data_IF_655196999891
#
_entry.id   IF_655196999891
#
_cell.length_a   1.000
_cell.length_b   1.000
_cell.length_c   1.000
_cell.angle_alpha   90.00
_cell.angle_beta   90.00
_cell.angle_gamma   90.00
#
_symmetry.space_group_name_H-M   'P 1'
#
loop_
_entity.id
_entity.type
_entity.pdbx_description
1 polymer ?
#
# COMPACT_ATOMS: atom_id res chain seq x y z
N UNK A 1 -50.64 24.12 -62.45
CA UNK A 1 -51.06 22.67 -62.62
C UNK A 1 -50.33 21.49 -61.43
N UNK A 2 -49.90 21.81 -60.73
CA UNK A 2 -49.74 21.10 -59.46
C UNK A 2 -49.87 21.27 -58.18
N UNK A 3 -50.64 22.42 -58.12
CA UNK A 3 -51.67 22.76 -56.89
C UNK A 3 -52.79 22.29 -56.51
N UNK A 4 -53.28 22.15 -57.88
CA UNK A 4 -55.19 21.63 -58.10
C UNK A 4 -55.16 20.83 -57.58
N UNK A 5 -53.99 19.25 -58.31
CA UNK A 5 -53.76 17.98 -57.45
C UNK A 5 -54.54 17.84 -55.86
N UNK A 6 -53.18 18.40 -55.45
CA UNK A 6 -53.31 18.77 -53.89
C UNK A 6 -54.56 18.86 -53.34
N UNK A 7 -55.22 19.51 -53.53
CA UNK A 7 -56.74 20.26 -53.37
C UNK A 7 -58.00 19.30 -53.13
N UNK A 8 -58.09 18.27 -54.70
CA UNK A 8 -58.87 17.19 -54.89
C UNK A 8 -58.63 16.23 -53.97
N UNK A 9 -57.67 15.88 -53.29
CA UNK A 9 -57.27 14.57 -52.29
C UNK A 9 -58.15 15.18 -51.09
N UNK A 10 -58.38 16.36 -50.56
CA UNK A 10 -58.93 16.80 -49.10
C UNK A 10 -60.47 16.72 -49.81
N UNK A 11 -60.98 16.24 -50.41
CA UNK A 11 -62.71 16.34 -50.57
C UNK A 11 -63.26 15.06 -51.14
N UNK A 12 -62.23 14.13 -51.66
CA UNK A 12 -63.13 12.78 -51.67
C UNK A 12 -63.37 12.16 -49.80
N UNK A 13 -63.85 11.81 -49.47
CA UNK A 13 -64.56 10.60 -48.13
C UNK A 13 -63.99 9.40 -48.36
N UNK A 14 -64.54 8.76 -49.82
CA UNK A 14 -64.37 7.33 -49.73
C UNK A 14 -62.85 6.53 -50.17
N UNK A 15 -61.67 7.55 -50.02
CA UNK A 15 -60.05 7.21 -50.01
C UNK A 15 -59.90 7.37 -48.22
N UNK A 16 -60.58 8.21 -47.87
CA UNK A 16 -60.12 8.82 -46.35
C UNK A 16 -59.44 7.81 -45.46
N UNK A 17 -60.32 6.84 -45.28
CA UNK A 17 -59.80 5.52 -44.46
C UNK A 17 -59.21 4.77 -44.35
N UNK A 18 -58.38 4.59 -46.17
CA UNK A 18 -57.55 4.20 -46.22
C UNK A 18 -56.29 4.47 -46.57
N UNK A 19 -56.14 5.75 -46.32
CA UNK A 19 -55.26 7.00 -46.48
C UNK A 19 -54.90 7.31 -44.98
N UNK A 20 -56.03 6.78 -43.90
CA UNK A 20 -55.85 7.32 -42.67
C UNK A 20 -55.46 6.09 -41.76
N UNK A 21 -55.63 5.04 -42.22
CA UNK A 21 -54.86 4.12 -42.01
C UNK A 21 -53.38 3.42 -42.35
N UNK A 22 -53.48 3.89 -44.05
CA UNK A 22 -52.29 3.81 -45.01
C UNK A 22 -50.74 4.74 -43.34
N UNK A 23 -51.41 5.93 -42.94
CA UNK A 23 -50.76 6.58 -42.33
C UNK A 23 -50.23 6.14 -40.31
N UNK A 24 -51.76 5.77 -40.13
CA UNK A 24 -51.77 5.34 -38.92
C UNK A 24 -50.66 4.44 -38.33
N UNK A 25 -51.20 3.13 -39.39
CA UNK A 25 -49.82 2.49 -38.99
C UNK A 25 -48.27 2.59 -39.01
N UNK A 26 -48.12 3.04 -39.87
CA UNK A 26 -46.59 3.15 -40.00
C UNK A 26 -45.84 4.66 -39.08
N UNK A 27 -46.87 5.38 -38.84
CA UNK A 27 -46.97 6.28 -37.43
C UNK A 27 -46.95 5.76 -35.96
N UNK A 28 -47.37 4.57 -35.96
CA UNK A 28 -47.30 3.59 -34.39
C UNK A 28 -46.38 2.87 -34.21
N UNK A 29 -45.65 2.33 -35.72
CA UNK A 29 -44.38 1.49 -35.99
C UNK A 29 -42.92 2.62 -35.63
N UNK A 30 -43.50 3.81 -36.34
CA UNK A 30 -42.37 5.18 -35.80
C UNK A 30 -42.29 5.31 -34.22
N UNK A 31 -43.53 5.60 -33.65
CA UNK A 31 -43.67 5.91 -32.51
C UNK A 31 -42.64 4.43 -31.15
N UNK A 32 -43.30 3.70 -31.76
CA UNK A 32 -43.02 2.07 -31.10
C UNK A 32 -41.25 2.44 -31.03
N UNK A 33 -41.03 2.43 -32.34
CA UNK A 33 -39.50 2.36 -32.33
C UNK A 33 -38.41 3.05 -31.81
N UNK A 34 -39.30 4.38 -31.88
CA UNK A 34 -38.08 5.59 -31.40
C UNK A 34 -38.34 5.24 -29.94
N UNK A 35 -39.69 4.87 -28.76
CA UNK A 35 -40.11 4.22 -27.47
C UNK A 35 -38.31 3.49 -27.27
N UNK A 36 -38.28 2.27 -28.31
CA UNK A 36 -37.45 1.33 -28.29
C UNK A 36 -36.23 2.13 -28.00
N UNK A 37 -35.74 2.91 -28.83
CA UNK A 37 -34.57 3.49 -29.33
C UNK A 37 -34.34 4.53 -27.95
N UNK A 38 -35.66 5.04 -27.00
CA UNK A 38 -34.86 5.80 -26.07
C UNK A 38 -34.90 5.05 -24.85
N UNK A 39 -35.91 3.59 -24.34
CA UNK A 39 -35.43 2.96 -23.67
C UNK A 39 -34.35 2.27 -23.16
N UNK A 40 -33.52 2.02 -24.78
CA UNK A 40 -32.16 1.62 -24.45
C UNK A 40 -31.09 2.49 -24.63
N UNK A 41 -31.20 3.57 -24.88
CA UNK A 41 -29.97 4.72 -24.71
C UNK A 41 -30.40 4.61 -23.50
N UNK A 42 -31.56 5.08 -22.15
CA UNK A 42 -31.51 5.01 -21.26
C UNK A 42 -30.48 4.02 -20.18
N UNK A 43 -31.03 2.93 -20.70
CA UNK A 43 -30.40 1.63 -20.15
C UNK A 43 -28.95 1.42 -20.65
N UNK A 44 -28.44 1.99 -22.02
CA UNK A 44 -26.92 1.82 -21.85
C UNK A 44 -26.37 3.25 -21.02
N UNK A 45 -26.94 4.29 -20.75
CA UNK A 45 -26.30 5.17 -20.17
C UNK A 45 -26.59 4.94 -18.28
N UNK A 46 -27.49 4.49 -17.94
CA UNK A 46 -27.33 3.66 -16.14
C UNK A 46 -26.05 2.30 -16.58
N UNK A 47 -25.94 1.68 -17.50
CA UNK A 47 -25.06 0.66 -17.47
C UNK A 47 -23.64 1.02 -17.51
N UNK A 48 -23.58 1.91 -18.36
CA UNK A 48 -21.77 2.57 -18.29
C UNK A 48 -22.00 3.56 -17.09
N UNK A 49 -22.57 3.87 -16.11
CA UNK A 49 -22.82 4.64 -14.93
C UNK A 49 -22.56 3.66 -14.08
N UNK A 50 -22.81 2.47 -14.45
CA UNK A 50 -22.58 1.61 -13.19
C UNK A 50 -21.15 0.78 -12.86
N UNK A 51 -21.03 0.66 -14.53
CA UNK A 51 -19.51 0.10 -14.75
C UNK A 51 -18.43 0.96 -13.93
N UNK A 52 -18.41 2.03 -14.67
CA UNK A 52 -17.20 3.29 -14.02
C UNK A 52 -17.39 3.17 -12.39
N UNK A 53 -18.41 3.10 -11.96
CA UNK A 53 -18.94 3.32 -9.93
C UNK A 53 -18.01 1.73 -10.17
N UNK A 54 -18.49 0.98 -10.39
CA UNK A 54 -17.79 -0.64 -9.94
C UNK A 54 -16.21 -0.26 -10.12
N UNK A 55 -15.81 0.10 -11.27
CA UNK A 55 -14.33 0.16 -11.55
C UNK A 55 -13.51 1.16 -10.91
N UNK A 56 -14.32 2.01 -10.18
CA UNK A 56 -13.86 2.71 -9.24
C UNK A 56 -13.47 2.17 -7.57
N UNK A 57 -14.75 1.73 -7.37
CA UNK A 57 -14.57 1.16 -6.46
C UNK A 57 -13.65 0.14 -6.01
N UNK A 58 -13.73 -0.62 -7.04
CA UNK A 58 -12.81 -2.23 -6.67
C UNK A 58 -11.42 -1.48 -7.14
N UNK A 59 -11.12 -0.65 -7.76
CA UNK A 59 -9.57 -0.01 -7.76
C UNK A 59 -9.01 0.93 -6.53
N UNK A 60 -10.62 1.54 -5.96
CA UNK A 60 -9.84 2.40 -4.75
C UNK A 60 -9.96 0.96 -3.40
N UNK A 61 -10.42 0.53 -3.66
CA UNK A 61 -10.99 -1.23 -2.50
C UNK A 61 -9.35 -1.68 -2.51
N UNK A 62 -8.73 -1.85 -3.67
CA UNK A 62 -7.52 -2.96 -4.04
C UNK A 62 -6.12 -1.85 -3.75
N UNK A 63 -6.27 -0.45 -3.83
CA UNK A 63 -5.16 0.67 -4.35
C UNK A 63 -4.27 -0.15 -2.99
N UNK A 64 -4.08 -0.61 -2.06
CA UNK A 64 -3.13 -0.81 -1.22
C UNK A 64 -2.31 -1.75 -1.16
N UNK A 65 -2.27 -2.78 -2.13
CA UNK A 65 -1.38 -3.78 -2.68
C UNK A 65 -1.83 -3.72 -4.29
N UNK A 66 -0.98 -3.75 -5.37
CA UNK A 66 -0.95 -4.23 -6.15
C UNK A 66 -1.09 -5.29 -6.99
N UNK A 67 -0.93 -6.40 -5.97
CA UNK A 67 -0.99 -7.86 -6.38
C UNK A 67 -2.36 -8.44 -6.21
N UNK A 68 -3.28 -7.38 -5.75
CA UNK A 68 -4.86 -7.64 -5.09
C UNK A 68 -5.52 -8.11 -6.54
N UNK A 69 -6.19 -8.99 -6.75
CA UNK A 69 -7.48 -9.46 -7.78
C UNK A 69 -8.52 -8.16 -7.40
N UNK A 70 -8.81 -7.49 -8.87
CA UNK A 70 -9.78 -6.36 -8.20
C UNK A 70 -11.17 -7.25 -8.22
N UNK A 71 -11.51 -8.25 -8.28
CA UNK A 71 -13.32 -9.16 -7.94
C UNK A 71 -12.99 -9.37 -7.18
N UNK A 72 -11.93 -10.22 -6.46
CA UNK A 72 -12.14 -11.09 -5.49
C UNK A 72 -10.85 -10.35 -4.27
N UNK A 73 -10.44 -9.67 -4.31
CA UNK A 73 -9.36 -8.62 -3.39
C UNK A 73 -8.65 -9.95 -3.01
N UNK A 74 -8.56 -11.06 -3.12
CA UNK A 74 -7.09 -11.77 -2.92
C UNK A 74 -6.10 -11.62 -3.17
N UNK A 75 -5.21 -11.87 -2.48
CA UNK A 75 -3.81 -12.14 -2.98
C UNK A 75 -2.94 -12.69 -2.21
N UNK A 76 -1.43 -13.17 -2.60
CA UNK A 76 -0.49 -13.83 -2.15
C UNK A 76 -0.02 -13.30 -0.74
N UNK A 77 -0.04 -13.71 0.27
CA UNK A 77 0.71 -12.98 1.09
C UNK A 77 2.24 -12.57 1.27
N UNK A 78 3.04 -13.23 0.27
CA UNK A 78 4.38 -13.50 -0.15
C UNK A 78 4.53 -11.82 -0.93
N UNK A 79 3.35 -11.69 -1.63
CA UNK A 79 3.78 -10.92 -2.92
C UNK A 79 2.36 -9.53 -2.31
N UNK A 80 4.08 -8.78 -1.51
CA UNK A 80 3.02 -7.62 -1.68
C UNK A 80 3.57 -6.41 -1.54
N UNK A 81 3.45 -5.10 -2.30
CA UNK A 81 4.01 -3.81 -2.44
C UNK A 81 4.58 -3.16 -1.47
N UNK A 82 6.04 -2.94 -1.45
CA UNK A 82 6.65 -2.76 -0.47
C UNK A 82 6.65 -1.62 0.68
N UNK A 83 6.78 -1.87 2.01
CA UNK A 83 6.09 -1.01 3.18
C UNK A 83 6.07 0.47 2.92
N UNK A 84 6.86 0.91 1.88
CA UNK A 84 6.73 2.45 1.56
C UNK A 84 6.98 2.70 0.67
N UNK A 85 6.21 1.99 -0.34
CA UNK A 85 5.80 1.85 -1.29
C UNK A 85 5.55 3.45 -1.77
N UNK A 86 4.38 3.91 -0.91
CA UNK A 86 3.81 5.24 -1.00
C UNK A 86 4.45 6.61 -1.16
N UNK A 87 5.63 6.32 -0.41
CA UNK A 87 6.66 7.63 -0.20
C UNK A 87 7.78 7.23 -0.99
N UNK A 88 7.98 6.06 -2.23
CA UNK A 88 8.77 5.18 -2.79
C UNK A 88 8.82 6.05 -4.70
N UNK A 89 7.50 5.09 -4.58
CA UNK A 89 6.34 5.12 -5.41
C UNK A 89 5.14 5.27 -5.89
N UNK A 90 4.90 6.25 -4.80
CA UNK A 90 3.71 6.37 -4.90
C UNK A 90 3.53 7.85 -5.61
N UNK A 91 4.50 8.81 -6.02
CA UNK A 91 4.85 9.74 -6.21
C UNK A 91 4.74 10.73 -5.21
N UNK A 92 5.98 10.82 -4.34
CA UNK A 92 6.30 11.87 -3.08
C UNK A 92 6.31 13.23 -4.23
N UNK A 93 6.34 13.08 -5.29
CA UNK A 93 6.52 13.73 -6.33
C UNK A 93 5.28 14.63 -6.62
N UNK A 94 3.90 13.74 -6.42
CA UNK A 94 2.43 14.39 -6.21
C UNK A 94 2.39 15.11 -4.99
N UNK A 95 2.53 14.82 -3.33
CA UNK A 95 2.96 15.69 -2.61
C UNK A 95 3.73 16.95 -2.29
N UNK A 96 4.70 16.82 -3.34
CA UNK A 96 5.44 18.35 -3.88
C UNK A 96 5.27 18.93 -5.07
N UNK A 97 4.67 18.26 -5.42
CA UNK A 97 3.61 18.88 -7.06
C UNK A 97 2.63 18.97 -6.67
N UNK A 98 1.90 18.84 -5.41
CA UNK A 98 0.66 19.97 -5.27
C UNK A 98 1.21 21.36 -4.58
N UNK A 99 2.44 21.86 -4.46
CA UNK A 99 3.09 23.25 -5.05
C UNK A 99 3.29 23.69 -6.46
N UNK A 100 2.98 22.51 -7.39
CA UNK A 100 3.36 22.93 -8.74
C UNK A 100 2.34 22.94 -9.64
N UNK A 101 1.21 22.18 -9.31
CA UNK A 101 0.19 21.72 -9.86
C UNK A 101 -0.14 20.35 -10.53
N UNK A 102 0.67 19.41 -10.42
CA UNK A 102 1.38 17.91 -10.94
C UNK A 102 0.31 16.99 -10.60
N UNK A 103 -0.36 17.18 -9.18
CA UNK A 103 -0.21 15.75 -8.32
C UNK A 103 -1.13 14.58 -9.24
N UNK A 104 -1.32 14.71 -10.34
CA UNK A 104 -2.77 13.73 -10.93
C UNK A 104 -1.84 12.68 -11.70
N UNK A 105 -2.17 11.43 -11.72
CA UNK A 105 -1.86 10.49 -12.86
C UNK A 105 -2.82 10.16 -13.57
N UNK A 106 -2.91 10.04 -15.31
CA UNK A 106 -4.31 9.75 -15.59
C UNK A 106 -3.42 8.49 -16.70
N UNK A 107 -4.18 7.40 -16.62
CA UNK A 107 -4.04 6.24 -17.83
C UNK A 107 -5.29 5.68 -18.53
N UNK A 108 -5.53 6.11 -19.82
CA UNK A 108 -6.50 5.41 -21.05
C UNK A 108 -6.48 4.41 -20.51
N UNK A 109 -7.83 3.64 -20.90
CA UNK A 109 -8.10 2.33 -20.42
C UNK A 109 -9.82 1.87 -22.00
N UNK A 110 -9.09 0.71 -22.29
CA UNK A 110 -7.98 -0.36 -22.35
C UNK A 110 -6.68 -0.17 -22.56
N UNK A 111 -6.19 -0.08 -21.71
CA UNK A 111 -4.17 -0.38 -22.04
C UNK A 111 -3.58 -1.28 -21.38
N UNK A 112 -2.90 -1.76 -22.22
CA UNK A 112 -2.62 -3.18 -21.71
C UNK A 112 -1.13 -3.09 -20.82
N UNK A 113 -0.43 -1.99 -20.66
CA UNK A 113 1.03 -1.64 -20.10
C UNK A 113 0.89 -0.12 -19.96
N UNK A 114 1.25 -0.18 -18.78
CA UNK A 114 1.37 1.47 -18.62
C UNK A 114 2.72 1.71 -17.74
N UNK A 115 4.10 2.50 -17.50
CA UNK A 115 5.08 3.14 -17.49
C UNK A 115 5.06 3.33 -15.85
N UNK A 116 5.04 2.79 -14.92
CA UNK A 116 4.86 3.34 -13.67
C UNK A 116 4.54 2.46 -12.39
N UNK A 117 4.42 2.47 -11.47
CA UNK A 117 3.26 1.56 -10.42
C UNK A 117 1.71 2.32 -10.13
N UNK A 118 1.73 3.42 -9.93
CA UNK A 118 0.39 4.00 -10.22
C UNK A 118 -0.06 3.72 -11.69
N UNK A 119 -0.03 3.88 -12.39
CA UNK A 119 -0.32 3.52 -13.88
C UNK A 119 -1.10 2.24 -14.65
N UNK A 120 0.30 1.37 -13.32
CA UNK A 120 -0.26 -0.42 -14.01
C UNK A 120 -1.28 -0.40 -12.83
N UNK A 121 -1.43 -0.07 -11.52
CA UNK A 121 -2.48 -0.39 -10.97
C UNK A 121 -3.89 0.15 -11.19
N UNK A 122 -3.82 1.50 -11.94
CA UNK A 122 -5.00 2.06 -13.11
C UNK A 122 -5.22 1.25 -13.94
N UNK A 123 -4.38 0.55 -15.33
CA UNK A 123 -4.20 -0.18 -15.70
C UNK A 123 -5.28 -1.56 -15.78
N UNK A 124 -4.77 -2.15 -14.56
CA UNK A 124 -6.16 -3.28 -14.16
C UNK A 124 -7.57 -3.03 -14.48
N UNK A 125 -7.94 -1.71 -14.60
CA UNK A 125 -9.08 -1.89 -14.34
C UNK A 125 -9.63 -1.86 -15.77
N UNK A 126 -8.76 -2.32 -16.54
CA UNK A 126 -9.05 -2.73 -18.42
C UNK A 126 -9.21 -4.46 -18.06
N UNK A 127 -8.97 -5.01 -17.25
CA UNK A 127 -9.81 -6.26 -17.02
C UNK A 127 -10.93 -6.44 -16.60
N UNK A 128 -11.42 -5.48 -16.01
CA UNK A 128 -13.16 -5.31 -16.13
C UNK A 128 -13.95 -4.72 -17.24
N UNK A 129 -13.23 -4.35 -17.83
CA UNK A 129 -14.16 -3.74 -18.75
C UNK A 129 -14.47 -4.60 -20.06
N UNK A 130 -16.20 -4.46 -20.48
CA UNK A 130 -16.30 -5.11 -21.55
C UNK A 130 -15.53 -4.62 -22.94
N UNK A 131 -15.50 -5.78 -23.88
CA UNK A 131 -15.02 -5.15 -25.04
C UNK A 131 -15.96 -3.75 -25.99
N UNK A 132 -15.20 -2.83 -26.25
CA UNK A 132 -15.83 -1.53 -27.06
C UNK A 132 -16.30 -0.27 -25.98
N UNK A 133 -15.75 -0.99 -24.89
CA UNK A 133 -15.42 0.26 -23.65
C UNK A 133 -14.64 1.13 -24.05
N UNK A 134 -14.11 2.53 -23.72
CA UNK A 134 -13.34 2.85 -23.67
C UNK A 134 -13.08 4.12 -22.39
N UNK A 135 -11.85 4.66 -22.04
CA UNK A 135 -12.77 5.72 -20.98
C UNK A 135 -11.05 5.98 -20.30
N UNK A 136 -10.91 7.09 -19.84
CA UNK A 136 -9.56 7.31 -18.83
C UNK A 136 -9.87 6.34 -17.15
N UNK A 137 -8.70 6.02 -16.37
CA UNK A 137 -8.59 6.34 -15.01
C UNK A 137 -7.79 6.91 -14.52
N UNK A 138 -7.85 7.65 -13.76
CA UNK A 138 -7.18 8.88 -13.01
C UNK A 138 -7.07 8.98 -11.63
N UNK A 139 -6.08 8.89 -11.02
CA UNK A 139 -5.52 8.75 -9.05
C UNK A 139 -5.24 10.50 -9.17
N UNK A 140 -6.07 10.74 -7.93
CA UNK A 140 -5.60 11.87 -7.25
C UNK A 140 -4.97 11.91 -5.84
N UNK A 141 -3.90 12.29 -5.63
CA UNK A 141 -3.77 12.15 -4.01
C UNK A 141 -3.78 13.48 -3.36
N UNK A 142 -4.57 13.92 -2.80
CA UNK A 142 -4.98 15.24 -1.69
C UNK A 142 -4.74 14.92 -0.92
N UNK A 143 -3.75 15.66 0.02
CA UNK A 143 -2.67 15.16 1.30
C UNK A 143 -3.35 14.23 2.54
N UNK A 144 -4.71 14.67 2.68
CA UNK A 144 -5.71 14.03 3.71
C UNK A 144 -6.93 13.54 2.68
N UNK A 145 -7.04 12.80 1.68
CA UNK A 145 -8.23 12.60 0.95
C UNK A 145 -7.37 12.14 -0.72
N UNK A 146 -7.27 10.54 -0.76
CA UNK A 146 -7.14 9.90 -2.19
C UNK A 146 -8.10 9.28 -2.70
N UNK A 147 -8.31 9.72 -3.71
CA UNK A 147 -9.21 9.49 -4.72
C UNK A 147 -8.92 9.05 -6.47
N UNK A 148 -9.32 8.25 -6.29
CA UNK A 148 -9.21 7.52 -7.80
C UNK A 148 -10.92 7.72 -8.69
N UNK A 149 -11.08 8.07 -9.81
CA UNK A 149 -11.67 8.61 -10.66
C UNK A 149 -11.73 8.05 -11.91
N UNK A 150 -13.07 7.30 -12.48
CA UNK A 150 -12.50 6.43 -13.43
C UNK A 150 -14.07 7.47 -14.57
N UNK A 151 -13.61 7.43 -15.76
CA UNK A 151 -14.31 7.72 -17.05
C UNK A 151 -14.70 6.93 -18.30
N UNK A 152 -15.66 6.78 -18.68
CA UNK A 152 -16.02 5.48 -19.40
C UNK A 152 -16.79 6.17 -20.48
N UNK A 153 -16.56 5.91 -21.63
CA UNK A 153 -17.48 5.53 -22.91
C UNK A 153 -17.89 4.58 -23.37
N UNK A 154 -18.75 4.56 -24.33
CA UNK A 154 -19.23 3.29 -24.90
C UNK A 154 -19.94 4.18 -26.42
N UNK A 155 -19.08 3.23 -27.51
CA UNK A 155 -20.45 4.31 -28.76
C UNK A 155 -21.57 3.33 -28.63
N UNK A 156 -22.95 4.42 -29.25
CA UNK A 156 -24.29 3.64 -29.41
C UNK A 156 -24.27 4.02 -30.83
N UNK A 157 -24.48 3.01 -31.56
CA UNK A 157 -25.27 2.92 -32.99
C UNK A 157 -26.82 3.22 -32.78
N UNK A 158 -26.74 4.50 -33.50
CA UNK A 158 -28.08 5.13 -33.17
C UNK A 158 -28.64 5.92 -34.95
N UNK A 159 -29.83 6.23 -35.22
CA UNK A 159 -30.59 6.20 -36.52
C UNK A 159 -30.00 8.45 -36.97
N UNK A 160 -29.66 8.93 -37.56
CA UNK A 160 -29.36 9.85 -37.71
C UNK A 160 -30.16 11.03 -37.28
N UNK A 161 -31.79 10.84 -37.60
CA UNK A 161 -32.64 11.72 -37.19
C UNK A 161 -32.64 11.53 -35.77
N UNK A 162 -32.11 10.45 -34.88
CA UNK A 162 -32.49 10.42 -33.49
C UNK A 162 -31.43 11.02 -33.01
N UNK A 163 -30.29 10.97 -33.26
CA UNK A 163 -28.97 11.12 -33.37
C UNK A 163 -29.04 12.96 -33.20
N UNK A 164 -29.59 13.48 -33.95
CA UNK A 164 -29.74 14.85 -34.03
C UNK A 164 -30.82 15.64 -33.22
N UNK A 165 -31.84 14.61 -32.64
CA UNK A 165 -32.75 14.87 -31.43
C UNK A 165 -32.19 14.76 -30.05
N UNK A 166 -31.28 13.86 -29.88
CA UNK A 166 -30.47 13.81 -28.56
C UNK A 166 -29.22 14.24 -28.56
N UNK A 167 -28.22 15.00 -29.56
CA UNK A 167 -27.41 15.93 -29.35
C UNK A 167 -26.18 14.97 -28.90
N UNK A 168 -26.25 13.28 -28.87
CA UNK A 168 -24.82 12.87 -28.02
C UNK A 168 -25.30 11.52 -28.99
N UNK A 169 -23.54 10.71 -29.35
CA UNK A 169 -23.72 9.57 -30.06
C UNK A 169 -22.58 8.63 -29.03
N UNK A 170 -22.50 8.97 -28.03
CA UNK A 170 -21.77 8.28 -27.06
C UNK A 170 -22.64 8.34 -25.08
N UNK A 171 -22.72 7.54 -24.94
CA UNK A 171 -23.07 7.35 -23.47
C UNK A 171 -21.94 7.31 -22.41
N UNK A 172 -21.97 7.89 -21.62
CA UNK A 172 -20.59 8.48 -20.79
C UNK A 172 -20.78 8.18 -19.22
N UNK A 173 -20.13 7.61 -18.66
CA UNK A 173 -20.28 7.13 -17.16
C UNK A 173 -19.09 8.00 -16.89
N UNK A 174 -19.34 8.28 -15.17
CA UNK A 174 -18.04 8.86 -14.26
C UNK A 174 -18.57 8.92 -13.22
N UNK A 175 -17.47 8.48 -12.40
CA UNK A 175 -17.56 7.66 -10.92
C UNK A 175 -16.57 8.12 -10.18
N UNK A 176 -16.39 8.63 -9.15
CA UNK A 176 -15.32 9.00 -7.95
C UNK A 176 -15.40 8.07 -6.85
N UNK A 177 -14.43 7.49 -6.44
CA UNK A 177 -13.84 6.88 -5.01
C UNK A 177 -12.96 6.82 -5.11
N UNK A 178 -13.22 7.42 -3.24
CA UNK A 178 -12.34 7.41 -1.73
C UNK A 178 -11.42 6.14 -1.80
N UNK A 179 -10.11 6.55 -1.25
CA UNK A 179 -9.35 5.28 -1.09
C UNK A 179 -9.43 5.34 0.55
N UNK A 180 -9.79 4.46 1.02
CA UNK A 180 -9.51 4.39 2.92
C UNK A 180 -8.72 3.65 3.24
N UNK A 181 -7.54 3.57 3.73
CA UNK A 181 -6.12 2.90 4.33
C UNK A 181 -6.08 3.87 5.66
N UNK A 182 -6.93 2.46 6.68
CA UNK A 182 -6.93 3.27 8.01
C UNK A 182 -5.59 2.92 8.66
N UNK A 183 -5.12 1.61 8.58
CA UNK A 183 -3.74 1.30 8.60
C UNK A 183 -2.85 2.37 7.77
N UNK A 184 -2.42 2.48 6.94
CA UNK A 184 -1.53 3.87 6.82
C UNK A 184 -2.06 5.07 7.51
N UNK A 185 -2.80 5.35 7.40
CA UNK A 185 -3.09 6.63 8.35
C UNK A 185 -2.73 6.57 9.59
N UNK A 186 -2.70 5.11 10.56
CA UNK A 186 -2.17 5.18 12.00
C UNK A 186 -0.95 5.02 11.74
N UNK A 187 0.32 4.75 10.44
CA UNK A 187 1.19 4.78 10.11
C UNK A 187 1.84 5.59 10.17
N UNK A 188 1.45 6.94 9.53
CA UNK A 188 1.84 8.47 9.25
C UNK A 188 1.80 9.16 10.14
N UNK A 189 0.78 8.88 10.98
CA UNK A 189 0.27 9.28 12.44
C UNK A 189 1.35 9.08 13.03
N UNK A 190 1.59 7.69 13.43
CA UNK A 190 2.63 7.56 13.88
C UNK A 190 4.17 7.68 13.78
N UNK A 191 4.21 7.66 12.68
CA UNK A 191 5.71 8.64 12.18
C UNK A 191 5.94 9.74 12.70
N UNK A 192 4.93 10.85 12.05
CA UNK A 192 4.61 12.41 11.88
C UNK A 192 4.55 12.59 13.64
N UNK A 193 4.32 11.47 14.29
CA UNK A 193 4.33 12.00 16.03
C UNK A 193 5.56 11.49 16.55
N UNK A 194 6.50 10.21 16.15
CA UNK A 194 7.04 9.71 17.21
C UNK A 194 7.94 10.16 16.85
N UNK A 195 8.99 9.53 15.12
CA UNK A 195 9.75 9.53 14.40
C UNK A 195 10.40 10.64 14.06
N UNK A 196 9.60 11.89 13.78
CA UNK A 196 9.38 13.24 13.26
C UNK A 196 10.45 14.25 14.33
N UNK A 197 9.96 13.96 15.25
CA UNK A 197 10.73 14.93 16.88
C UNK A 197 11.87 13.83 16.89
N UNK A 198 12.17 12.74 16.66
CA UNK A 198 13.61 12.01 16.50
C UNK A 198 14.84 12.26 15.48
N UNK A 199 14.35 12.96 14.11
CA UNK A 199 14.76 12.65 12.78
C UNK A 199 15.19 14.23 13.16
N UNK A 200 14.37 14.69 13.52
CA UNK A 200 14.22 16.84 13.52
C UNK A 200 15.91 17.24 13.81
N UNK A 201 16.68 17.98 13.07
CA UNK A 201 18.02 18.19 13.75
C UNK A 201 19.03 17.06 13.36
N UNK A 202 18.83 15.93 12.94
CA UNK A 202 19.71 14.69 13.28
C UNK A 202 20.45 14.36 11.64
N UNK A 203 19.24 14.62 10.56
CA UNK A 203 19.23 14.43 9.52
C UNK A 203 19.08 16.23 8.38
N UNK A 204 19.85 16.10 7.51
CA UNK A 204 19.62 17.20 6.54
C UNK A 204 18.73 16.72 5.25
N UNK A 205 17.52 17.82 4.73
CA UNK A 205 16.36 16.89 4.03
C UNK A 205 16.74 16.34 2.57
N UNK A 206 18.02 16.53 2.62
CA UNK A 206 18.99 15.61 1.04
C UNK A 206 19.21 14.45 1.64
N UNK A 207 19.96 14.02 2.27
CA UNK A 207 20.38 12.57 3.51
C UNK A 207 18.95 11.93 3.42
N UNK A 208 17.90 12.78 3.90
CA UNK A 208 16.91 11.72 4.21
C UNK A 208 16.40 10.90 2.96
N UNK A 209 16.42 11.75 2.19
CA UNK A 209 15.79 11.44 0.57
C UNK A 209 16.57 10.04 0.37
N UNK A 210 17.84 10.38 0.41
CA UNK A 210 18.31 9.15 -0.24
C UNK A 210 18.21 7.98 0.69
N UNK A 211 18.39 8.07 2.30
CA UNK A 211 18.04 7.56 3.07
C UNK A 211 16.41 6.85 3.46
N UNK A 212 15.13 7.27 2.31
CA UNK A 212 14.70 6.64 1.92
C UNK A 212 14.31 5.90 0.81
N UNK A 213 15.17 4.96 0.95
CA UNK A 213 15.13 3.60 -0.24
C UNK A 213 14.34 2.27 0.38
N UNK A 214 13.51 1.91 -0.33
CA UNK A 214 12.56 0.25 -0.07
C UNK A 214 13.74 -0.13 0.25
N UNK A 215 13.14 -0.89 1.51
CA UNK A 215 14.12 -2.38 2.41
C UNK A 215 13.42 -3.58 0.66
N UNK A 216 14.44 -3.69 -0.12
CA UNK A 216 14.30 -4.77 -0.85
C UNK A 216 14.02 -5.95 0.00
N UNK A 217 12.75 -6.92 -0.57
CA UNK A 217 12.25 -7.82 0.67
C UNK A 217 13.65 -9.24 0.83
N UNK A 218 14.71 -9.33 -0.19
CA UNK A 218 15.64 -9.95 -0.05
C UNK A 218 16.66 -9.35 0.59
N UNK A 219 16.65 -8.13 1.38
CA UNK A 219 17.97 -7.61 2.78
C UNK A 219 17.02 -7.54 4.35
N UNK A 220 16.27 -7.93 4.07
CA UNK A 220 15.27 -8.28 5.66
C UNK A 220 16.14 -9.21 6.72
N UNK A 221 16.55 -10.21 5.62
CA UNK A 221 17.99 -10.74 6.57
C UNK A 221 18.58 -10.35 6.02
N UNK A 222 19.81 -9.20 6.61
CA UNK A 222 21.32 -8.68 6.30
C UNK A 222 22.18 -9.73 6.19
N UNK A 223 23.51 -8.84 5.94
CA UNK A 223 24.37 -10.04 5.46
C UNK A 223 24.63 -10.96 6.67
N UNK A 224 24.56 -12.53 6.81
CA UNK A 224 24.60 -13.49 7.39
C UNK A 224 26.25 -13.34 8.32
N UNK A 225 26.01 -12.56 9.50
CA UNK A 225 26.90 -12.32 9.86
C UNK A 225 27.71 -13.82 10.91
N UNK A 226 28.43 -13.95 10.14
CA UNK A 226 29.47 -15.23 10.63
C UNK A 226 29.76 -15.00 11.81
N UNK A 227 29.48 -14.93 13.48
CA UNK A 227 30.19 -14.86 14.10
C UNK A 227 30.92 -15.90 14.80
N UNK A 228 32.27 -16.16 14.66
CA UNK A 228 33.15 -17.16 14.81
C UNK A 228 33.98 -17.36 16.35
N UNK A 229 34.13 -16.06 16.90
CA UNK A 229 34.57 -15.80 18.20
C UNK A 229 33.82 -15.13 19.26
N UNK A 230 34.11 -15.14 20.29
CA UNK A 230 33.93 -14.28 21.64
C UNK A 230 34.32 -12.92 21.19
N UNK A 231 35.09 -12.39 20.58
CA UNK A 231 35.93 -11.11 20.57
C UNK A 231 35.07 -11.00 19.56
N UNK A 232 34.60 -11.10 18.53
CA UNK A 232 33.86 -10.88 17.09
C UNK A 232 32.63 -10.46 17.69
N UNK A 233 31.94 -11.35 18.68
CA UNK A 233 30.53 -11.22 19.06
C UNK A 233 30.73 -9.97 19.88
N UNK A 234 31.72 -9.71 20.73
CA UNK A 234 31.53 -8.34 21.68
C UNK A 234 32.05 -7.26 20.36
N UNK A 235 32.69 -7.16 19.59
CA UNK A 235 32.74 -6.58 18.75
C UNK A 235 31.64 -6.06 17.92
N UNK A 236 30.75 -7.02 17.34
CA UNK A 236 29.07 -6.84 17.23
C UNK A 236 28.76 -6.12 17.85
N UNK A 237 28.62 -6.43 19.05
CA UNK A 237 27.21 -5.70 19.91
C UNK A 237 27.87 -4.31 20.54
N UNK A 238 29.64 -4.39 20.60
CA UNK A 238 29.82 -3.20 20.50
C UNK A 238 29.71 -2.08 19.16
N UNK A 239 29.37 -2.48 18.13
CA UNK A 239 29.18 -1.90 16.94
C UNK A 239 27.07 -1.42 16.94
N UNK A 240 26.67 -2.34 17.50
CA UNK A 240 25.30 -2.72 16.97
C UNK A 240 24.40 -1.62 18.05
N UNK A 241 25.22 -1.70 19.16
CA UNK A 241 24.53 -0.47 20.50
C UNK A 241 25.44 0.27 20.44
N UNK A 242 26.43 0.74 19.91
CA UNK A 242 26.98 1.74 20.10
C UNK A 242 27.74 2.25 21.12
N UNK A 243 28.35 1.22 21.99
CA UNK A 243 28.39 0.93 23.13
C UNK A 243 29.94 0.64 23.18
N UNK A 244 30.52 0.85 24.82
CA UNK A 244 31.93 1.43 25.11
C UNK A 244 32.37 -0.09 25.89
N UNK A 245 33.49 -0.73 25.62
CA UNK A 245 33.83 -1.80 26.68
C UNK A 245 34.51 -0.86 27.76
N UNK A 246 33.82 -1.67 28.75
CA UNK A 246 34.07 -0.97 30.30
C UNK A 246 34.36 -1.87 31.18
N UNK A 247 35.27 -1.41 32.62
CA UNK A 247 35.76 -2.73 33.40
C UNK A 247 35.01 -1.81 34.65
N UNK A 248 34.24 -2.98 35.18
CA UNK A 248 33.69 -2.14 36.61
C UNK A 248 34.26 -3.27 37.45
N UNK A 249 34.27 -2.21 38.74
CA UNK A 249 34.42 -3.04 39.93
C UNK A 249 33.06 -3.54 41.26
N UNK A 250 33.13 -4.55 41.43
CA UNK A 250 31.99 -4.98 42.05
C UNK A 250 31.64 -4.54 43.61
N UNK A 251 31.03 -5.09 44.65
CA UNK A 251 31.17 -5.00 46.01
C UNK A 251 31.98 -5.58 46.70
N UNK A 252 32.23 -6.54 45.77
CA UNK A 252 33.28 -8.14 46.40
C UNK A 252 34.51 -7.52 46.04
N UNK A 253 34.65 -6.27 45.67
CA UNK A 253 35.91 -5.71 44.89
C UNK A 253 36.66 -6.89 43.74
N UNK A 254 35.78 -7.49 42.93
CA UNK A 254 36.06 -8.40 41.57
C UNK A 254 35.59 -7.30 40.54
N UNK A 255 36.65 -7.54 39.84
CA UNK A 255 36.50 -7.11 38.57
C UNK A 255 35.51 -8.01 37.81
N UNK A 256 34.58 -6.99 36.65
CA UNK A 256 33.92 -7.73 35.67
C UNK A 256 34.26 -6.66 34.38
N UNK A 257 34.48 -7.30 33.34
CA UNK A 257 34.51 -6.52 31.80
C UNK A 257 33.34 -6.71 31.41
N UNK A 258 32.19 -5.47 31.08
CA UNK A 258 31.42 -5.42 30.38
C UNK A 258 32.00 -5.26 28.53
N UNK A 259 31.00 -5.71 28.02
CA UNK A 259 31.91 -5.84 26.24
C UNK A 259 31.28 -4.67 25.99
N UNK A 260 29.93 -4.20 26.05
CA UNK A 260 29.71 -2.87 25.21
C UNK A 260 28.32 -2.18 26.66
N UNK A 261 28.81 -0.90 27.34
CA UNK A 261 27.88 -0.38 28.16
C UNK A 261 27.35 0.64 26.87
N UNK A 262 26.10 0.34 27.42
CA UNK A 262 25.60 1.70 26.24
C UNK A 262 25.39 2.83 26.45
N UNK A 263 24.73 4.18 25.79
CA UNK A 263 24.47 5.20 26.60
C UNK A 263 23.21 5.31 27.47
N UNK A 264 22.65 4.58 27.43
CA UNK A 264 21.78 4.75 28.42
C UNK A 264 21.83 3.69 29.95
N UNK A 265 23.23 3.38 29.83
CA UNK A 265 23.50 2.62 30.40
C UNK A 265 23.59 0.91 31.18
N UNK A 266 23.10 0.27 30.14
CA UNK A 266 22.85 -0.51 29.93
C UNK A 266 23.98 -1.67 29.67
N UNK A 267 24.32 -2.55 30.42
CA UNK A 267 25.79 -3.67 30.07
C UNK A 267 25.51 -4.70 29.08
N UNK A 268 25.80 -4.57 27.90
CA UNK A 268 25.82 -5.86 26.83
C UNK A 268 26.80 -6.64 27.10
N UNK A 269 26.54 -8.01 27.67
CA UNK A 269 27.71 -9.17 27.39
C UNK A 269 27.59 -10.22 26.42
N UNK A 270 28.23 -10.55 25.20
CA UNK A 270 28.74 -11.50 24.31
C UNK A 270 28.66 -12.80 24.84
N UNK A 271 28.31 -13.72 24.54
CA UNK A 271 28.66 -15.08 24.74
C UNK A 271 28.75 -16.18 23.67
N UNK A 272 29.72 -16.52 23.02
CA UNK A 272 30.03 -17.34 21.93
C UNK A 272 30.28 -19.36 22.31
N UNK A 273 31.20 -19.61 23.55
CA UNK A 273 31.56 -20.42 23.99
C UNK A 273 31.47 -20.46 25.28
N UNK A 274 30.50 -21.54 26.23
CA UNK A 274 29.99 -21.23 27.24
C UNK A 274 29.87 -22.58 28.40
N UNK A 275 29.98 -22.82 29.60
CA UNK A 275 29.30 -23.34 30.16
C UNK A 275 28.29 -22.88 31.23
N UNK A 276 26.86 -23.53 31.10
CA UNK A 276 26.23 -23.28 32.45
C UNK A 276 26.45 -22.69 34.00
N UNK A 277 27.36 -23.47 34.23
CA UNK A 277 28.01 -23.73 35.58
C UNK A 277 29.27 -23.02 35.86
N UNK A 278 29.91 -22.39 34.83
CA UNK A 278 30.76 -20.91 34.57
C UNK A 278 29.84 -19.67 35.13
N UNK A 279 28.86 -19.82 34.37
CA UNK A 279 27.96 -18.51 34.45
C UNK A 279 27.67 -18.40 35.77
N UNK A 280 26.97 -19.53 36.07
CA UNK A 280 26.04 -19.56 37.44
C UNK A 280 27.17 -19.09 38.28
N UNK A 281 28.43 -19.48 38.53
CA UNK A 281 29.25 -19.63 39.92
C UNK A 281 30.12 -18.42 39.56
N UNK A 282 30.18 -17.51 38.47
CA UNK A 282 31.48 -16.78 37.98
C UNK A 282 30.87 -15.08 37.96
N UNK A 283 30.20 -14.92 36.73
CA UNK A 283 29.59 -13.99 35.86
C UNK A 283 28.04 -13.77 36.27
N UNK A 284 27.50 -14.27 36.45
CA UNK A 284 25.93 -13.90 37.40
C UNK A 284 26.22 -13.22 38.54
N UNK A 285 27.00 -14.23 39.62
CA UNK A 285 26.83 -13.27 40.94
C UNK A 285 27.21 -12.05 40.47
N UNK A 286 28.44 -11.10 39.89
CA UNK A 286 28.96 -10.32 39.81
C UNK A 286 27.94 -9.20 39.43
N UNK A 287 27.06 -9.64 38.10
CA UNK A 287 26.38 -8.86 37.45
C UNK A 287 25.14 -8.23 38.05
N UNK A 288 24.47 -9.38 39.47
CA UNK A 288 23.84 -9.45 40.39
C UNK A 288 24.01 -7.99 41.08
N UNK A 289 25.78 -8.25 41.84
CA UNK A 289 25.84 -7.23 42.59
C UNK A 289 25.88 -5.86 41.72
N UNK A 290 26.45 -5.94 40.42
CA UNK A 290 26.50 -4.52 39.82
C UNK A 290 24.70 -3.61 38.95
N UNK A 291 23.87 -4.46 38.94
CA UNK A 291 22.55 -4.14 38.88
C UNK A 291 21.97 -4.37 40.68
N UNK A 292 22.48 -4.40 41.94
CA UNK A 292 21.94 -3.98 42.77
C UNK A 292 22.45 -2.60 42.98
N UNK A 293 23.95 -2.62 42.88
CA UNK A 293 24.10 -0.85 43.09
C UNK A 293 23.80 0.07 42.23
N UNK A 294 23.15 -0.17 40.88
CA UNK A 294 22.06 0.62 40.03
C UNK A 294 22.78 1.98 40.00
N UNK A 295 24.62 2.31 40.28
CA UNK A 295 25.31 3.56 39.76
C UNK A 295 25.90 3.45 38.82
N UNK A 296 26.25 2.22 38.52
CA UNK A 296 27.42 1.99 37.30
C UNK A 296 26.89 0.96 36.09
N UNK A 297 25.52 -0.07 36.79
CA UNK A 297 24.90 0.03 35.40
C UNK A 297 23.40 -0.30 35.85
N UNK A 298 22.65 0.06 35.08
CA UNK A 298 20.76 0.36 35.18
C UNK A 298 20.37 -1.23 34.68
N UNK A 299 20.77 -1.74 33.94
CA UNK A 299 20.53 -2.78 33.45
C UNK A 299 21.68 -3.84 32.75
N UNK A 300 21.30 -4.99 32.88
CA UNK A 300 22.08 -6.32 31.90
C UNK A 300 21.70 -7.01 31.21
N UNK A 301 22.08 -7.15 30.01
CA UNK A 301 22.10 -8.16 28.84
C UNK A 301 22.91 -8.96 28.54
N UNK A 302 22.25 -9.95 28.21
CA UNK A 302 23.39 -11.19 28.09
C UNK A 302 22.80 -11.71 26.29
N UNK A 303 23.83 -11.79 25.65
CA UNK A 303 23.22 -12.22 24.35
C UNK A 303 24.13 -13.49 24.34
N UNK A 304 23.56 -14.44 23.43
CA UNK A 304 24.41 -15.76 23.25
C UNK A 304 24.57 -16.12 21.76
N UNK A 305 25.25 -16.29 21.37
CA UNK A 305 25.67 -16.72 19.92
C UNK A 305 26.00 -18.16 19.81
N UNK A 306 24.64 -18.98 18.60
CA UNK A 306 24.91 -19.84 18.43
C UNK A 306 26.16 -20.40 18.04
N UNK A 307 26.60 -21.30 17.98
CA UNK A 307 27.88 -21.88 17.08
C UNK A 307 27.67 -22.98 15.97
N UNK A 308 26.46 -23.85 16.18
CA UNK A 308 26.20 -24.34 14.78
C UNK A 308 24.87 -24.65 15.03
N UNK A 309 23.61 -25.10 13.71
CA UNK A 309 22.52 -25.10 14.09
C UNK A 309 21.72 -26.27 15.04
N UNK A 310 22.81 -27.05 16.09
CA UNK A 310 22.32 -28.38 16.98
C UNK A 310 22.26 -27.53 18.00
N UNK A 311 22.44 -26.11 18.78
CA UNK A 311 22.16 -25.46 19.61
C UNK A 311 23.07 -26.12 20.77
N UNK A 312 24.14 -26.89 20.53
CA UNK A 312 24.81 -27.42 21.71
C UNK A 312 25.70 -26.22 22.28
N UNK A 313 25.92 -25.91 23.59
CA UNK A 313 26.53 -24.64 24.04
C UNK A 313 25.19 -23.75 24.64
N UNK A 314 24.24 -23.53 24.19
CA UNK A 314 23.14 -22.84 24.50
C UNK A 314 22.32 -22.93 25.69
N UNK A 315 22.28 -21.65 26.43
CA UNK A 315 21.65 -22.08 27.89
C UNK A 315 20.48 -22.68 27.79
N UNK A 316 20.07 -23.35 28.85
CA UNK A 316 18.85 -24.74 28.99
C UNK A 316 17.64 -23.43 29.39
N UNK A 317 16.36 -23.59 29.12
CA UNK A 317 15.18 -22.92 29.52
C UNK A 317 15.05 -23.00 31.00
N UNK A 318 15.94 -23.75 31.67
CA UNK A 318 15.89 -23.42 33.33
C UNK A 318 16.76 -22.17 33.47
N UNK A 319 17.43 -22.17 32.68
CA UNK A 319 18.31 -20.96 33.33
C UNK A 319 18.08 -19.69 32.66
N UNK A 320 17.70 -19.39 31.32
CA UNK A 320 17.15 -18.22 30.96
C UNK A 320 16.42 -18.04 31.74
N UNK A 321 15.31 -19.01 32.78
CA UNK A 321 14.00 -18.16 33.34
C UNK A 321 14.51 -17.90 34.73
N UNK A 322 15.73 -18.63 35.31
CA UNK A 322 16.76 -18.13 36.41
C UNK A 322 17.20 -16.56 36.09
N UNK A 323 17.99 -15.97 34.55
CA UNK A 323 18.73 -14.89 34.22
C UNK A 323 17.41 -14.03 34.76
N UNK A 324 16.43 -14.49 33.97
CA UNK A 324 15.45 -13.05 33.84
C UNK A 324 14.64 -12.96 35.03
N UNK A 325 14.79 -14.09 36.10
CA UNK A 325 14.31 -13.60 37.74
C UNK A 325 14.73 -12.90 38.23
N UNK A 326 16.39 -13.03 37.77
CA UNK A 326 17.33 -11.90 38.70
C UNK A 326 17.58 -10.90 37.85
N UNK A 327 17.07 -10.35 36.87
CA UNK A 327 16.63 -8.79 36.55
C UNK A 327 17.67 -8.87 35.20
N UNK A 328 18.08 -9.84 34.80
CA UNK A 328 19.14 -9.98 33.60
C UNK A 328 18.33 -10.70 32.04
N UNK A 329 18.36 -9.97 31.19
CA UNK A 329 17.66 -9.82 29.84
C UNK A 329 18.45 -11.01 29.24
N UNK A 330 17.93 -12.11 28.47
CA UNK A 330 18.39 -12.91 27.48
C UNK A 330 18.00 -12.38 26.22
N UNK A 331 18.84 -12.72 25.03
CA UNK A 331 18.62 -12.27 23.70
C UNK A 331 19.63 -13.49 23.06
N UNK A 332 19.08 -14.30 22.20
CA UNK A 332 19.65 -15.51 21.49
C UNK A 332 19.89 -15.06 20.07
N UNK A 333 21.26 -14.90 19.70
CA UNK A 333 21.46 -14.54 18.25
C UNK A 333 21.81 -15.88 17.38
N UNK A 334 21.08 -16.40 16.68
CA UNK A 334 21.41 -17.55 15.53
C UNK A 334 22.20 -17.38 14.56
#
# INVERSE_FOLDING_TARGET
MRHRRLLCIRVSEEGSFTLEASLVFPLILLCTVTLLFVGMYAYQNVFVQQLARTAAERLAFTWNNSHKDLVTGNYNPSETDGLYWRLTHDSVTDLFGMLSGSGTTEVIIPSGSASGHVENKLAKSSTLLPPGVTGTAKYANYLFDHQVEVKLKKSFLMPKQLKRWLESEQTTGRAVSHVIEPVELIRLTDITRTYFKAIKGRISPQKARDALVEPIQDNLSGPSVSIQSERQAAAYLKSLVGGREVILTTISGKSRTVDALDARGIGHQAFYNMTEFQLRTEQMPKDIELLDQRTQVKGIVWHFFKKDASGKGMPSNSFRKELERKGIVVVIHN
#
